data_IF_108032053199
#
_entry.id   IF_108032053199
#
_cell.length_a   1.000
_cell.length_b   1.000
_cell.length_c   1.000
_cell.angle_alpha   90.00
_cell.angle_beta   90.00
_cell.angle_gamma   90.00
#
_symmetry.space_group_name_H-M   'P 1'
#
loop_
_entity.id
_entity.type
_entity.pdbx_description
1 polymer ?
#
# COMPACT_ATOMS: atom_id res chain seq x y z
N UNK A 1 -6.46 57.54 -21.47
CA UNK A 1 -5.92 58.69 -20.75
C UNK A 1 -6.30 58.07 -19.48
N UNK A 2 -5.72 57.16 -18.47
CA UNK A 2 -4.66 57.16 -16.77
C UNK A 2 -3.63 56.43 -16.92
N UNK A 3 -2.36 57.19 -16.49
CA UNK A 3 -1.46 56.67 -16.33
C UNK A 3 -1.01 56.09 -14.84
N UNK A 4 -0.60 54.81 -14.47
CA UNK A 4 0.33 55.15 -13.09
C UNK A 4 0.50 53.45 -12.97
N UNK A 5 1.70 52.86 -12.91
CA UNK A 5 3.62 53.26 -13.01
C UNK A 5 3.95 51.85 -12.58
N UNK A 6 5.01 52.04 -13.12
CA UNK A 6 6.48 51.04 -13.17
C UNK A 6 7.19 51.28 -11.47
N UNK A 7 7.25 50.36 -11.28
CA UNK A 7 8.06 49.98 -9.58
C UNK A 7 8.81 48.51 -9.87
N UNK A 8 9.45 47.78 -10.41
CA UNK A 8 10.63 47.06 -10.37
C UNK A 8 11.73 47.35 -9.09
N UNK A 9 10.98 46.09 -8.11
CA UNK A 9 12.60 45.77 -7.33
C UNK A 9 12.94 44.71 -7.41
N UNK A 10 14.18 44.57 -8.25
CA UNK A 10 15.18 43.46 -8.26
C UNK A 10 15.75 43.47 -6.54
N UNK A 11 15.61 42.31 -6.58
CA UNK A 11 16.78 41.37 -5.20
C UNK A 11 17.36 40.74 -5.86
N UNK A 12 18.59 40.76 -6.33
CA UNK A 12 19.90 39.64 -6.90
C UNK A 12 20.43 39.58 -5.54
N UNK A 13 20.16 38.10 -5.30
CA UNK A 13 21.07 37.24 -4.14
C UNK A 13 21.69 36.64 -4.55
N UNK A 14 23.06 37.22 -5.13
CA UNK A 14 24.00 36.29 -5.34
C UNK A 14 24.29 34.78 -4.18
N UNK A 15 23.29 33.82 -4.79
CA UNK A 15 24.05 32.36 -4.09
C UNK A 15 25.10 31.88 -5.45
N UNK A 16 26.45 31.93 -4.73
CA UNK A 16 27.54 31.42 -5.39
C UNK A 16 27.55 29.52 -5.27
N UNK A 17 26.84 29.60 -6.29
CA UNK A 17 27.17 27.97 -7.25
C UNK A 17 28.60 28.30 -7.74
N UNK A 18 29.29 27.63 -6.78
CA UNK A 18 30.74 27.25 -7.41
C UNK A 18 30.33 26.01 -8.75
N UNK A 19 29.91 27.43 -9.73
CA UNK A 19 29.93 26.42 -11.42
C UNK A 19 31.42 25.84 -11.86
N UNK A 20 31.62 24.92 -11.59
CA UNK A 20 32.76 24.10 -11.16
C UNK A 20 32.77 23.67 -12.70
N UNK A 21 32.50 24.91 -13.73
CA UNK A 21 32.87 24.85 -15.17
C UNK A 21 34.89 25.09 -15.16
N UNK A 22 35.01 23.66 -15.70
CA UNK A 22 36.71 23.86 -15.76
C UNK A 22 37.34 22.60 -16.31
N UNK A 23 37.47 21.96 -17.36
CA UNK A 23 38.35 21.31 -18.37
C UNK A 23 38.21 19.65 -17.88
N UNK A 24 38.37 18.81 -19.01
CA UNK A 24 38.90 17.61 -18.92
C UNK A 24 39.02 16.39 -18.32
N UNK A 25 37.92 15.46 -18.94
CA UNK A 25 37.71 14.27 -18.63
C UNK A 25 36.83 13.77 -17.24
N UNK A 26 35.43 13.29 -17.85
CA UNK A 26 34.61 13.48 -17.35
C UNK A 26 34.65 12.05 -16.31
N UNK A 27 35.56 12.36 -14.67
CA UNK A 27 35.74 11.25 -13.87
C UNK A 27 34.03 10.76 -13.77
N UNK A 28 34.58 9.38 -13.48
CA UNK A 28 32.90 8.20 -12.82
C UNK A 28 33.04 9.18 -11.51
N UNK A 29 31.77 9.10 -11.09
CA UNK A 29 31.04 10.12 -9.98
C UNK A 29 31.36 8.80 -9.03
N UNK A 30 31.27 8.93 -7.66
CA UNK A 30 31.48 7.82 -6.65
C UNK A 30 30.12 7.69 -6.58
N UNK A 31 29.70 6.41 -6.00
CA UNK A 31 28.79 5.36 -5.78
C UNK A 31 27.75 6.47 -5.40
N UNK A 32 27.88 6.64 -3.98
CA UNK A 32 27.08 7.57 -3.36
C UNK A 32 26.74 8.82 -4.03
N UNK A 33 27.83 9.74 -5.10
CA UNK A 33 27.07 10.90 -5.80
C UNK A 33 26.15 10.48 -6.88
N UNK A 34 26.07 9.19 -7.50
CA UNK A 34 25.65 8.55 -8.43
C UNK A 34 24.17 8.13 -8.11
N UNK A 35 23.71 7.48 -6.56
CA UNK A 35 22.58 7.41 -6.01
C UNK A 35 22.10 8.42 -6.13
N UNK A 36 22.53 9.76 -5.08
CA UNK A 36 22.04 10.87 -5.04
C UNK A 36 21.62 11.60 -6.21
N UNK A 37 22.13 11.79 -7.59
CA UNK A 37 21.46 12.37 -8.13
C UNK A 37 20.52 10.88 -9.33
N UNK A 38 20.75 9.84 -9.09
CA UNK A 38 19.51 8.95 -9.85
C UNK A 38 18.19 9.45 -8.44
N UNK A 39 18.61 9.37 -7.86
CA UNK A 39 17.09 9.58 -6.72
C UNK A 39 16.64 11.46 -7.29
N UNK A 40 17.56 11.73 -7.16
CA UNK A 40 17.01 13.61 -7.40
C UNK A 40 16.00 13.58 -8.88
N UNK A 41 16.88 12.59 -9.91
CA UNK A 41 16.14 12.76 -11.24
C UNK A 41 14.84 11.62 -11.42
N UNK A 42 14.68 10.41 -10.63
CA UNK A 42 13.59 10.08 -10.59
C UNK A 42 12.68 10.26 -10.03
N UNK A 43 12.62 11.10 -9.03
CA UNK A 43 11.62 12.00 -8.02
C UNK A 43 11.11 12.86 -8.90
N UNK A 44 11.98 13.61 -9.61
CA UNK A 44 11.78 14.79 -10.23
C UNK A 44 10.52 14.24 -11.79
N UNK A 45 11.42 13.05 -12.40
CA UNK A 45 10.10 12.17 -13.22
C UNK A 45 9.00 11.97 -12.95
N UNK A 46 9.01 11.07 -11.53
CA UNK A 46 7.72 10.49 -10.64
C UNK A 46 6.66 11.46 -10.74
N UNK A 47 7.28 12.68 -10.42
CA UNK A 47 5.99 13.73 -9.93
C UNK A 47 5.90 14.56 -11.34
N UNK A 48 6.36 14.34 -12.34
CA UNK A 48 5.95 14.83 -13.49
C UNK A 48 4.94 13.61 -14.64
N UNK A 49 5.14 12.72 -14.12
CA UNK A 49 4.25 11.18 -14.28
C UNK A 49 2.83 11.48 -13.73
N UNK A 50 3.04 11.48 -12.44
CA UNK A 50 2.14 11.70 -11.83
C UNK A 50 1.42 13.16 -12.11
N UNK A 51 1.81 14.06 -12.60
CA UNK A 51 0.69 15.26 -12.99
C UNK A 51 0.04 14.76 -14.77
N UNK A 52 0.52 14.06 -15.25
CA UNK A 52 -0.18 13.43 -15.94
C UNK A 52 -1.78 13.07 -16.24
N UNK A 53 -3.01 13.17 -17.05
CA UNK A 53 -4.06 12.71 -17.51
C UNK A 53 -3.59 11.36 -17.45
N UNK A 54 -4.66 10.55 -16.68
CA UNK A 54 -5.09 9.16 -17.04
C UNK A 54 -5.31 8.71 -18.31
N UNK A 55 -4.89 7.77 -18.90
CA UNK A 55 -5.15 7.63 -20.32
C UNK A 55 -6.75 7.36 -20.80
N UNK A 56 -7.58 7.47 -21.36
CA UNK A 56 -8.45 7.25 -21.99
C UNK A 56 -8.43 7.22 -23.37
N UNK A 57 -9.82 6.21 -23.96
CA UNK A 57 -10.19 6.17 -25.56
C UNK A 57 -10.14 7.56 -26.08
N UNK A 58 -9.72 8.91 -25.67
CA UNK A 58 -10.28 9.87 -26.07
C UNK A 58 -8.84 10.88 -26.02
N UNK A 59 -7.62 10.28 -25.15
CA UNK A 59 -6.69 11.36 -24.98
C UNK A 59 -5.53 10.71 -25.03
N UNK A 60 -5.03 9.37 -25.09
CA UNK A 60 -3.78 8.55 -25.15
C UNK A 60 -2.68 9.15 -25.83
N UNK A 61 -3.40 9.87 -26.47
CA UNK A 61 -2.20 10.33 -27.89
C UNK A 61 -1.37 11.46 -27.12
N UNK A 62 -2.26 12.10 -26.32
CA UNK A 62 -1.93 13.35 -25.71
C UNK A 62 -0.94 13.16 -24.48
N UNK A 63 -1.42 12.11 -23.61
CA UNK A 63 -0.51 11.66 -22.63
C UNK A 63 0.55 10.59 -22.55
N UNK A 64 0.53 9.94 -24.24
CA UNK A 64 1.70 9.41 -24.35
C UNK A 64 2.82 10.26 -24.41
N UNK A 65 2.49 11.51 -25.56
CA UNK A 65 2.98 12.40 -25.72
C UNK A 65 4.00 13.46 -25.08
N UNK A 66 3.06 13.53 -23.85
CA UNK A 66 3.47 14.41 -22.40
C UNK A 66 4.33 13.31 -21.69
N UNK A 67 3.93 11.96 -21.56
CA UNK A 67 4.96 10.85 -20.79
C UNK A 67 6.67 10.87 -21.52
N UNK A 68 6.51 11.11 -23.32
CA UNK A 68 7.69 10.72 -23.91
C UNK A 68 8.30 12.23 -23.64
N UNK A 69 8.04 13.37 -23.41
CA UNK A 69 8.62 14.75 -23.45
C UNK A 69 9.26 14.48 -21.49
N UNK A 70 8.28 13.58 -20.86
CA UNK A 70 9.14 13.52 -19.51
C UNK A 70 10.36 12.44 -19.73
N UNK A 71 9.96 11.33 -20.08
CA UNK A 71 11.09 10.01 -20.64
C UNK A 71 12.49 10.88 -21.04
N UNK A 72 12.20 11.38 -22.16
CA UNK A 72 13.42 12.22 -22.90
C UNK A 72 14.04 13.11 -22.22
N UNK A 73 13.32 13.51 -21.49
CA UNK A 73 14.37 14.90 -20.28
C UNK A 73 14.67 13.78 -19.20
N UNK A 74 14.35 12.63 -19.21
CA UNK A 74 15.09 11.58 -17.74
C UNK A 74 16.48 11.30 -19.17
N UNK A 75 16.32 10.69 -20.23
CA UNK A 75 17.39 9.79 -20.56
C UNK A 75 18.56 11.13 -20.63
N UNK A 76 18.33 11.98 -21.42
CA UNK A 76 19.13 13.45 -21.66
C UNK A 76 20.00 13.59 -20.24
N UNK A 77 19.34 13.74 -18.68
CA UNK A 77 19.82 13.95 -17.85
C UNK A 77 21.12 12.45 -17.59
N UNK A 78 20.29 11.47 -17.45
CA UNK A 78 20.86 10.21 -17.31
C UNK A 78 22.52 10.04 -18.41
N UNK A 79 22.27 10.65 -19.57
CA UNK A 79 23.06 10.25 -20.42
C UNK A 79 24.71 11.44 -20.22
N UNK A 80 23.95 12.34 -19.51
CA UNK A 80 25.11 13.70 -18.91
C UNK A 80 25.81 12.42 -17.40
N UNK A 81 25.37 11.50 -17.09
CA UNK A 81 26.17 10.91 -15.89
C UNK A 81 27.53 10.22 -16.22
N UNK A 82 28.25 9.93 -15.29
CA UNK A 82 29.10 9.18 -15.97
C UNK A 82 29.07 7.90 -14.41
N UNK A 83 28.99 7.04 -14.55
CA UNK A 83 28.92 5.30 -13.14
C UNK A 83 30.15 5.33 -12.83
N UNK A 84 30.50 5.09 -11.99
CA UNK A 84 31.60 3.75 -11.37
C UNK A 84 31.29 2.60 -11.97
N UNK A 85 33.21 2.36 -12.34
CA UNK A 85 33.11 0.49 -12.94
C UNK A 85 32.48 -0.22 -12.91
N UNK A 86 31.96 -0.45 -11.12
CA UNK A 86 31.55 -1.41 -11.01
C UNK A 86 29.84 -1.53 -10.96
N UNK A 87 29.39 -0.34 -11.18
CA UNK A 87 27.97 -0.13 -11.36
C UNK A 87 27.94 0.16 -12.82
N UNK A 88 28.58 0.37 -14.07
CA UNK A 88 28.34 0.87 -14.94
C UNK A 88 27.94 -0.03 -16.35
N UNK A 89 27.46 -1.52 -15.42
CA UNK A 89 26.87 -2.63 -16.44
C UNK A 89 24.96 -2.04 -16.16
N UNK A 90 24.82 -2.14 -14.99
CA UNK A 90 23.56 -2.27 -14.02
C UNK A 90 23.12 -0.71 -14.09
N UNK A 91 24.09 0.08 -14.33
CA UNK A 91 23.53 1.82 -14.65
C UNK A 91 23.17 1.75 -16.61
N UNK A 92 23.51 0.80 -17.49
CA UNK A 92 23.67 0.49 -18.45
C UNK A 92 22.30 -0.06 -19.23
N UNK A 93 21.54 -0.73 -18.45
CA UNK A 93 20.77 -1.76 -18.43
C UNK A 93 19.46 -1.02 -17.82
N UNK A 94 19.72 -0.35 -16.63
CA UNK A 94 18.63 0.96 -16.27
C UNK A 94 18.41 1.95 -17.55
N UNK A 95 19.28 2.39 -18.02
CA UNK A 95 19.52 3.50 -19.12
C UNK A 95 18.65 2.94 -20.37
N UNK A 96 19.10 1.52 -20.36
CA UNK A 96 18.37 0.85 -21.64
C UNK A 96 17.05 1.01 -21.00
N UNK A 97 16.49 0.08 -19.99
CA UNK A 97 15.11 0.17 -19.96
C UNK A 97 14.26 1.24 -20.03
N UNK A 98 14.88 2.97 -19.79
CA UNK A 98 14.25 4.03 -19.62
C UNK A 98 13.93 4.39 -21.13
N UNK A 99 15.17 4.04 -22.06
CA UNK A 99 15.06 3.91 -23.45
C UNK A 99 14.18 3.56 -23.88
N UNK A 100 13.72 2.21 -23.47
CA UNK A 100 12.87 1.11 -24.16
C UNK A 100 11.06 1.82 -23.39
N UNK A 101 11.02 2.37 -22.11
CA UNK A 101 9.80 3.24 -21.51
C UNK A 101 9.44 4.24 -22.89
N UNK A 102 10.68 5.13 -22.75
CA UNK A 102 10.38 6.33 -24.04
C UNK A 102 10.06 5.59 -25.69
N UNK A 103 10.84 4.60 -26.10
CA UNK A 103 9.66 4.09 -27.09
C UNK A 103 8.53 3.83 -27.15
N UNK A 104 8.06 3.10 -25.69
CA UNK A 104 6.46 2.57 -25.78
C UNK A 104 5.77 3.94 -25.54
N UNK A 105 6.22 5.23 -25.15
CA UNK A 105 5.24 6.38 -24.66
C UNK A 105 4.73 6.92 -26.15
N UNK A 106 6.03 7.18 -26.79
CA UNK A 106 5.84 7.44 -28.25
C UNK A 106 5.13 6.65 -29.01
N UNK A 107 5.04 4.86 -29.02
CA UNK A 107 4.14 4.03 -29.31
C UNK A 107 2.76 4.63 -29.03
N UNK A 108 2.79 4.70 -27.65
CA UNK A 108 1.18 5.25 -27.21
C UNK A 108 0.80 6.42 -27.86
N UNK A 109 1.73 7.26 -27.96
CA UNK A 109 1.37 8.53 -28.99
C UNK A 109 1.21 8.62 -30.05
N UNK A 110 1.71 7.46 -30.62
CA UNK A 110 1.07 7.52 -32.17
C UNK A 110 0.19 6.02 -32.85
N UNK A 111 -0.61 6.13 -31.33
CA UNK A 111 -1.35 4.57 -31.87
C UNK A 111 -2.81 5.19 -32.51
N UNK A 112 -3.23 4.26 -33.15
CA UNK A 112 -4.04 4.33 -33.64
C UNK A 112 -5.62 3.78 -33.52
N UNK A 113 -5.70 3.46 -32.71
CA UNK A 113 -7.02 2.86 -32.10
C UNK A 113 -6.38 2.38 -30.70
N UNK A 114 -7.85 1.96 -29.72
CA UNK A 114 -7.63 1.58 -28.23
C UNK A 114 -6.56 0.45 -27.89
N UNK A 115 -6.33 -0.52 -28.97
CA UNK A 115 -5.96 -1.80 -29.47
C UNK A 115 -4.33 -1.08 -28.69
N UNK A 116 -3.92 -0.79 -30.02
CA UNK A 116 -2.35 -0.41 -29.88
C UNK A 116 -2.05 0.49 -28.83
N UNK A 117 -3.32 1.62 -28.05
CA UNK A 117 -2.37 1.95 -26.73
C UNK A 117 -2.84 1.12 -25.87
N UNK A 118 -3.49 0.15 -26.25
CA UNK A 118 -3.62 -1.03 -24.58
C UNK A 118 -2.39 -2.17 -24.69
N UNK A 119 -1.77 -2.19 -25.93
CA UNK A 119 -1.01 -2.84 -26.08
C UNK A 119 0.98 -2.37 -25.97
N UNK A 120 0.90 -0.50 -25.77
CA UNK A 120 2.10 0.04 -25.34
C UNK A 120 1.70 0.46 -23.61
N UNK A 121 0.96 0.45 -23.38
CA UNK A 121 0.75 0.71 -21.87
C UNK A 121 1.13 -0.63 -21.40
N UNK A 122 0.42 -1.67 -21.61
CA UNK A 122 0.94 -3.41 -21.19
C UNK A 122 2.62 -3.36 -20.86
N UNK A 123 2.89 -2.95 -22.36
CA UNK A 123 4.78 -2.83 -22.31
C UNK A 123 5.05 -2.11 -21.01
N UNK A 124 4.74 -0.55 -20.91
CA UNK A 124 5.22 -0.03 -20.31
C UNK A 124 5.30 -0.48 -19.07
N UNK A 125 4.46 -0.99 -18.35
CA UNK A 125 3.75 -1.25 -17.14
C UNK A 125 4.63 -2.94 -16.86
N UNK A 126 5.14 -3.58 -18.05
CA UNK A 126 6.43 -4.44 -17.88
C UNK A 126 7.92 -4.00 -17.70
N UNK A 127 7.99 -2.98 -18.42
CA UNK A 127 9.41 -2.12 -18.31
C UNK A 127 9.33 -1.36 -16.79
N UNK A 128 8.18 -0.92 -16.25
CA UNK A 128 8.52 -0.76 -14.94
C UNK A 128 8.54 -1.27 -13.86
N UNK A 129 8.04 -2.45 -13.90
CA UNK A 129 8.49 -4.28 -13.49
C UNK A 129 10.10 -4.27 -13.32
N UNK A 130 10.64 -4.31 -14.55
CA UNK A 130 11.85 -4.33 -14.78
C UNK A 130 12.70 -3.18 -14.21
N UNK A 131 12.55 -2.10 -14.50
CA UNK A 131 12.75 -0.55 -13.66
C UNK A 131 13.34 -1.00 -11.89
N UNK A 132 12.13 -1.85 -11.67
CA UNK A 132 12.11 -1.44 -10.45
C UNK A 132 13.16 -2.67 -10.17
N UNK A 133 13.23 -3.93 -10.43
CA UNK A 133 14.22 -4.88 -9.99
C UNK A 133 15.95 -3.96 -10.39
N UNK A 134 16.21 -3.41 -11.85
CA UNK A 134 17.09 -2.33 -12.19
C UNK A 134 17.35 -1.61 -10.78
N UNK A 135 16.58 -0.66 -9.96
CA UNK A 135 16.55 0.57 -8.90
C UNK A 135 17.03 -0.21 -8.05
N UNK A 136 16.64 -1.48 -7.68
CA UNK A 136 17.05 -1.90 -6.34
C UNK A 136 18.43 -2.53 -6.86
N UNK A 137 19.08 -3.52 -8.03
CA UNK A 137 20.06 -3.60 -8.20
C UNK A 137 21.18 -2.47 -8.33
N UNK A 138 20.61 -1.32 -8.03
CA UNK A 138 21.25 0.16 -7.83
C UNK A 138 21.72 0.95 -6.44
N UNK A 139 21.05 0.51 -5.59
CA UNK A 139 20.43 1.00 -4.24
C UNK A 139 19.92 2.18 -4.53
N UNK A 140 18.41 2.22 -5.31
CA UNK A 140 18.14 3.63 -5.64
C UNK A 140 16.56 3.45 -6.01
N UNK A 141 16.26 3.38 -4.12
CA UNK A 141 14.32 3.16 -3.97
C UNK A 141 13.74 4.10 -4.44
N UNK A 142 13.82 5.34 -4.46
CA UNK A 142 13.15 6.40 -5.23
C UNK A 142 13.20 6.20 -7.30
N UNK A 143 14.11 5.31 -7.85
CA UNK A 143 13.41 4.80 -8.94
C UNK A 143 12.61 3.67 -9.14
N UNK A 144 12.10 2.92 -7.93
CA UNK A 144 11.46 2.24 -8.14
C UNK A 144 9.79 2.83 -8.09
N UNK A 145 8.87 2.62 -9.37
CA UNK A 145 7.86 2.84 -9.66
C UNK A 145 6.76 2.63 -8.69
N UNK A 146 6.71 1.55 -7.95
CA UNK A 146 6.22 1.09 -6.83
C UNK A 146 6.34 1.30 -5.70
N UNK A 147 7.93 1.95 -5.08
CA UNK A 147 8.40 1.91 -3.80
C UNK A 147 8.60 3.32 -3.72
N UNK A 148 7.24 3.97 -3.62
CA UNK A 148 7.39 5.88 -3.41
C UNK A 148 6.41 5.72 -1.74
N UNK A 149 7.33 5.50 -0.87
CA UNK A 149 6.73 5.72 0.63
C UNK A 149 7.35 5.80 1.40
N UNK A 150 8.73 6.33 1.60
CA UNK A 150 9.42 6.67 2.83
C UNK A 150 8.97 6.79 4.27
N UNK A 151 8.25 6.42 5.25
CA UNK A 151 8.04 7.51 6.33
C UNK A 151 9.16 7.86 6.81
N UNK A 152 9.53 9.57 6.92
CA UNK A 152 10.37 10.22 7.18
C UNK A 152 10.99 9.62 8.35
N UNK A 153 12.50 9.61 7.95
CA UNK A 153 13.35 8.96 8.89
C UNK A 153 13.32 10.13 10.33
N UNK A 154 12.41 8.94 11.57
CA UNK A 154 12.37 9.98 12.55
C UNK A 154 14.09 10.26 13.27
N UNK A 155 14.39 11.41 13.35
CA UNK A 155 15.80 11.84 14.04
C UNK A 155 16.11 10.99 14.94
N UNK A 156 17.11 10.64 15.76
CA UNK A 156 18.11 9.48 16.35
C UNK A 156 16.56 9.91 17.61
N UNK A 157 16.55 8.36 18.25
CA UNK A 157 16.15 8.03 19.63
C UNK A 157 17.47 8.23 20.60
N UNK A 158 17.51 9.13 20.84
CA UNK A 158 18.34 9.91 22.25
C UNK A 158 18.33 8.66 23.04
N UNK A 159 18.81 7.95 23.16
CA UNK A 159 18.88 6.99 24.51
C UNK A 159 18.91 7.85 25.79
N UNK A 160 18.26 8.01 26.61
CA UNK A 160 18.18 8.81 27.91
C UNK A 160 18.51 7.76 28.79
N UNK A 161 19.32 7.97 29.07
CA UNK A 161 20.21 6.89 30.77
C UNK A 161 19.31 7.44 31.77
N UNK A 162 18.47 6.93 32.46
CA UNK A 162 17.76 6.71 33.09
C UNK A 162 18.60 7.10 35.00
N UNK A 163 18.80 8.01 35.11
CA UNK A 163 19.19 8.54 36.30
C UNK A 163 18.51 7.72 37.66
N UNK A 164 19.32 7.09 38.45
CA UNK A 164 18.33 6.84 39.79
C UNK A 164 17.98 7.15 40.78
N UNK A 165 16.87 7.26 41.41
CA UNK A 165 16.41 8.11 42.64
C UNK A 165 15.99 7.53 44.03
N UNK A 166 16.54 7.97 45.17
CA UNK A 166 16.16 6.73 46.35
C UNK A 166 14.94 6.62 46.73
N UNK A 167 15.29 4.67 47.32
CA UNK A 167 14.36 4.62 48.09
C UNK A 167 13.79 5.33 49.56
N UNK A 168 11.99 5.40 49.43
CA UNK A 168 11.45 5.69 50.64
C UNK A 168 10.96 4.32 50.77
N UNK A 169 10.94 3.85 51.97
CA UNK A 169 10.11 2.75 52.52
C UNK A 169 9.08 3.35 53.74
N UNK A 170 7.81 2.73 53.34
CA UNK A 170 6.89 2.56 54.32
C UNK A 170 5.74 1.31 54.06
N UNK A 171 5.86 0.52 55.07
CA UNK A 171 5.28 -0.94 55.29
C UNK A 171 3.97 -0.47 55.57
N UNK A 172 3.04 -1.78 54.46
CA UNK A 172 1.80 -1.78 54.52
C UNK A 172 1.27 -2.91 54.82
N UNK A 173 1.06 -3.97 55.75
CA UNK A 173 1.35 -5.06 55.94
C UNK A 173 -0.44 -5.64 55.49
N UNK A 174 -0.83 -6.06 54.78
CA UNK A 174 -2.04 -6.87 54.16
C UNK A 174 -2.06 -8.26 54.43
N UNK A 175 -3.22 -9.06 55.10
CA UNK A 175 -3.81 -10.32 55.54
C UNK A 175 -3.30 -10.96 53.92
N UNK A 176 -3.29 -12.06 54.67
CA UNK A 176 -3.33 -13.57 53.83
C UNK A 176 -4.33 -13.73 53.15
N UNK A 177 -4.33 -13.59 52.12
CA UNK A 177 -5.22 -14.14 51.11
C UNK A 177 -5.18 -15.77 51.09
N UNK A 178 -5.49 -16.57 51.11
CA UNK A 178 -5.58 -18.11 50.92
C UNK A 178 -5.89 -18.34 49.98
N UNK A 179 -5.42 -18.67 48.85
CA UNK A 179 -5.73 -18.88 47.69
C UNK A 179 -6.39 -20.89 47.67
N UNK A 180 -7.69 -20.88 47.12
CA UNK A 180 -8.13 -22.43 47.37
C UNK A 180 -6.95 -23.39 46.72
N UNK A 181 -6.48 -24.84 46.91
CA UNK A 181 -6.29 -25.64 47.08
C UNK A 181 -6.45 -26.00 44.78
N UNK A 182 -4.89 -25.96 44.75
CA UNK A 182 -4.77 -26.40 43.01
C UNK A 182 -5.22 -28.24 43.30
N UNK A 183 -6.72 -28.67 42.50
CA UNK A 183 -6.45 -29.76 42.23
C UNK A 183 -5.83 -29.90 40.97
N UNK A 184 -4.65 -31.33 41.27
CA UNK A 184 -4.17 -31.90 39.80
C UNK A 184 -5.37 -32.44 38.74
N UNK A 185 -5.12 -32.21 37.39
CA UNK A 185 -5.43 -33.13 36.60
C UNK A 185 -6.06 -34.90 36.81
N UNK A 186 -6.55 -35.48 37.26
CA UNK A 186 -6.98 -36.72 37.06
C UNK A 186 -6.33 -37.42 35.88
N UNK A 187 -5.40 -38.54 35.80
CA UNK A 187 -4.71 -39.20 34.82
C UNK A 187 -5.71 -40.42 34.40
N UNK A 188 -5.93 -39.96 33.58
CA UNK A 188 -7.14 -41.24 32.65
C UNK A 188 -6.08 -42.68 32.35
N UNK A 189 -6.48 -43.39 32.48
CA UNK A 189 -5.54 -44.76 31.84
C UNK A 189 -5.79 -44.79 29.89
N UNK A 190 -4.63 -44.95 29.53
CA UNK A 190 -4.08 -44.73 27.83
C UNK A 190 -5.71 -46.06 26.82
N UNK A 191 -6.40 -44.67 26.51
CA UNK A 191 -7.48 -45.13 25.40
C UNK A 191 -6.71 -45.77 24.34
N UNK A 192 -7.11 -47.00 24.26
CA UNK A 192 -6.84 -47.39 22.99
C UNK A 192 -7.01 -46.83 21.63
N UNK A 193 -6.12 -47.07 20.55
CA UNK A 193 -6.49 -46.33 19.10
C UNK A 193 -7.85 -46.75 18.67
N UNK A 194 -8.79 -45.72 17.82
CA UNK A 194 -9.62 -45.41 17.75
C UNK A 194 -9.14 -46.95 16.17
N UNK A 195 -10.24 -47.43 16.08
CA UNK A 195 -10.79 -48.11 14.86
C UNK A 195 -10.74 -46.96 13.81
N UNK A 196 -10.09 -46.91 13.20
CA UNK A 196 -10.09 -46.45 11.72
C UNK A 196 -11.83 -46.44 11.14
N UNK A 197 -12.64 -45.36 11.45
CA UNK A 197 -13.53 -45.62 10.76
C UNK A 197 -13.57 -45.34 9.35
N UNK A 198 -14.43 -46.00 8.48
CA UNK A 198 -14.27 -45.77 6.69
C UNK A 198 -14.66 -44.57 6.63
N UNK A 199 -13.94 -43.99 5.43
CA UNK A 199 -13.60 -42.43 5.03
C UNK A 199 -15.44 -42.13 4.47
N UNK A 200 -15.91 -41.31 5.65
CA UNK A 200 -17.14 -40.11 5.62
C UNK A 200 -17.43 -39.73 4.14
N UNK A 201 -18.30 -40.33 3.61
CA UNK A 201 -18.63 -39.59 2.05
C UNK A 201 -19.55 -38.93 2.41
N UNK A 202 -18.22 -37.31 2.29
CA UNK A 202 -18.41 -36.00 2.17
C UNK A 202 -20.37 -36.24 1.30
N UNK A 203 -21.36 -35.54 2.20
CA UNK A 203 -22.27 -35.54 1.08
C UNK A 203 -22.07 -34.35 0.37
N UNK A 204 -22.27 -34.11 -0.92
CA UNK A 204 -22.53 -33.06 -2.03
C UNK A 204 -23.01 -31.77 -1.24
N UNK A 205 -21.97 -30.61 -1.07
CA UNK A 205 -22.22 -29.71 -0.04
C UNK A 205 -23.52 -28.99 -1.59
N UNK A 206 -24.55 -28.55 -0.75
CA UNK A 206 -25.29 -27.51 -1.83
C UNK A 206 -24.91 -26.67 -2.46
N UNK A 207 -25.28 -26.34 -3.29
CA UNK A 207 -24.68 -25.49 -4.80
C UNK A 207 -25.65 -24.01 -4.70
N UNK A 208 -25.12 -23.46 -3.13
CA UNK A 208 -26.13 -22.58 -2.60
C UNK A 208 -24.49 -21.72 -1.77
N UNK A 209 -24.55 -20.29 -1.19
CA UNK A 209 -23.77 -19.65 -0.53
C UNK A 209 -23.63 -20.20 0.80
N UNK A 210 -22.99 -21.03 2.10
CA UNK A 210 -23.15 -21.34 3.13
C UNK A 210 -22.80 -19.88 3.77
N UNK A 211 -22.68 -18.99 3.31
CA UNK A 211 -22.87 -17.74 4.58
C UNK A 211 -24.31 -16.72 3.89
N UNK A 212 -24.33 -15.69 4.53
CA UNK A 212 -25.68 -14.56 4.48
C UNK A 212 -25.04 -13.41 3.89
N UNK A 213 -25.51 -12.32 3.06
CA UNK A 213 -25.03 -11.10 3.11
C UNK A 213 -25.80 -10.74 3.81
N UNK A 214 -24.91 -9.56 4.53
CA UNK A 214 -25.78 -8.77 5.60
C UNK A 214 -25.81 -7.21 5.88
N UNK A 215 -26.48 -6.47 5.67
CA UNK A 215 -26.28 -4.75 6.23
C UNK A 215 -25.56 -4.54 6.76
N UNK A 216 -24.17 -3.80 7.36
CA UNK A 216 -23.74 -3.47 8.53
C UNK A 216 -24.15 -2.28 8.93
N UNK A 217 -24.41 -1.43 8.36
CA UNK A 217 -25.70 -0.47 8.80
C UNK A 217 -26.52 -0.68 10.40
N UNK A 218 -26.87 -1.95 10.13
CA UNK A 218 -28.15 -2.26 10.91
C UNK A 218 -27.18 -3.94 12.15
N UNK A 219 -25.90 -3.84 11.91
CA UNK A 219 -25.08 -4.41 12.77
C UNK A 219 -23.77 -3.34 13.51
N UNK A 220 -23.16 -3.07 12.62
CA UNK A 220 -21.93 -2.08 13.38
C UNK A 220 -22.48 -0.54 13.68
N UNK A 221 -21.82 -0.07 14.27
CA UNK A 221 -21.66 1.50 14.57
C UNK A 221 -20.51 2.10 13.89
N UNK A 222 -20.92 3.43 13.23
CA UNK A 222 -19.99 4.11 12.52
C UNK A 222 -19.25 4.74 13.82
N UNK A 223 -18.14 5.45 13.29
CA UNK A 223 -17.08 5.68 14.67
C UNK A 223 -17.61 8.02 14.86
N UNK A 224 -17.57 8.00 15.68
CA UNK A 224 -18.20 9.20 15.52
C UNK A 224 -17.81 10.89 14.63
N UNK A 225 -18.63 11.27 14.46
CA UNK A 225 -18.28 11.98 13.18
C UNK A 225 -18.56 11.43 12.03
N UNK A 226 -19.30 10.24 11.66
CA UNK A 226 -19.13 9.35 10.36
C UNK A 226 -20.89 8.63 10.42
N UNK A 227 -21.38 8.41 9.54
CA UNK A 227 -22.27 7.11 8.94
C UNK A 227 -21.94 6.21 8.53
N UNK A 228 -22.25 5.29 8.58
CA UNK A 228 -22.46 4.07 7.45
C UNK A 228 -23.61 3.71 6.65
N UNK A 229 -23.22 4.49 5.37
CA UNK A 229 -24.20 3.98 4.15
C UNK A 229 -24.03 2.64 3.80
N UNK A 230 -25.45 2.10 3.65
CA UNK A 230 -25.34 0.56 3.32
C UNK A 230 -25.45 0.29 1.73
N UNK A 231 -24.41 -0.52 1.58
CA UNK A 231 -23.94 -1.01 -0.18
C UNK A 231 -24.19 -2.65 -0.20
N UNK A 232 -24.50 -2.86 -1.68
CA UNK A 232 -24.35 -4.18 -1.49
C UNK A 232 -23.04 -4.68 -2.14
N UNK A 233 -22.72 -5.95 -1.41
CA UNK A 233 -21.50 -6.55 -2.36
C UNK A 233 -21.35 -6.73 -3.49
N UNK A 234 -20.04 -6.74 -4.72
CA UNK A 234 -20.44 -6.66 -6.18
C UNK A 234 -20.68 -8.31 -6.29
N UNK A 235 -21.18 -8.82 -7.97
CA UNK A 235 -21.21 -10.16 -7.98
C UNK A 235 -19.73 -10.61 -7.66
N UNK A 236 -18.83 -10.02 -8.20
CA UNK A 236 -17.31 -10.19 -8.51
C UNK A 236 -16.68 -10.67 -7.17
N UNK A 237 -16.91 -9.69 -5.92
CA UNK A 237 -16.65 -10.04 -5.05
C UNK A 237 -17.00 -11.33 -4.16
N UNK A 238 -18.33 -11.55 -4.28
CA UNK A 238 -19.28 -12.66 -4.02
C UNK A 238 -18.59 -13.94 -4.63
N UNK A 239 -18.26 -13.90 -5.88
CA UNK A 239 -17.80 -15.09 -6.77
C UNK A 239 -16.00 -15.70 -6.07
N UNK A 240 -15.63 -14.45 -6.05
CA UNK A 240 -14.24 -14.66 -5.28
C UNK A 240 -14.28 -15.02 -3.90
N UNK A 241 -15.16 -14.80 -3.11
CA UNK A 241 -15.63 -15.30 -1.95
C UNK A 241 -15.74 -16.88 -2.32
N UNK A 242 -16.51 -17.34 -2.85
CA UNK A 242 -17.05 -18.50 -3.11
C UNK A 242 -16.09 -19.38 -4.15
N UNK A 243 -14.94 -18.85 -4.56
CA UNK A 243 -14.22 -19.75 -5.00
C UNK A 243 -13.04 -20.26 -3.96
N UNK A 244 -13.26 -19.27 -2.87
CA UNK A 244 -11.84 -19.99 -1.67
C UNK A 244 -12.84 -20.79 -0.62
N UNK A 245 -12.30 -21.87 -1.12
CA UNK A 245 -13.03 -23.19 0.05
C UNK A 245 -12.90 -22.52 1.15
N UNK A 246 -12.03 -22.24 1.97
CA UNK A 246 -11.93 -22.07 3.28
C UNK A 246 -12.87 -21.28 4.08
N UNK A 247 -12.76 -19.80 2.84
CA UNK A 247 -13.57 -18.91 3.42
C UNK A 247 -15.32 -19.05 3.42
N UNK A 248 -15.30 -19.58 2.25
CA UNK A 248 -16.97 -20.28 1.89
C UNK A 248 -17.29 -20.55 2.51
N UNK A 249 -16.51 -22.10 3.09
CA UNK A 249 -17.40 -22.90 3.98
C UNK A 249 -17.26 -22.56 5.40
N UNK A 250 -16.65 -21.45 5.88
CA UNK A 250 -16.46 -21.06 7.06
C UNK A 250 -16.89 -19.68 7.66
N UNK A 251 -17.13 -18.61 6.45
CA UNK A 251 -17.86 -17.06 6.87
C UNK A 251 -19.35 -17.95 7.16
N UNK A 252 -20.03 -17.30 7.83
CA UNK A 252 -21.12 -17.33 8.75
C UNK A 252 -21.73 -15.92 7.76
N UNK A 253 -21.34 -14.49 8.44
CA UNK A 253 -21.55 -13.71 7.15
C UNK A 253 -20.90 -12.58 6.80
N UNK A 254 -21.25 -11.40 6.04
CA UNK A 254 -20.45 -10.66 5.11
C UNK A 254 -21.30 -9.91 4.96
N UNK A 255 -20.92 -8.77 5.18
CA UNK A 255 -21.01 -7.46 4.33
C UNK A 255 -20.28 -6.05 4.13
N UNK A 256 -20.87 -5.00 3.13
CA UNK A 256 -20.17 -4.27 3.00
C UNK A 256 -20.76 -2.82 3.17
N UNK A 257 -20.14 -1.76 3.63
CA UNK A 257 -20.57 -0.76 3.59
C UNK A 257 -19.91 0.60 3.55
N UNK A 258 -20.28 1.83 3.23
CA UNK A 258 -18.77 2.96 3.02
C UNK A 258 -19.25 3.62 3.85
N UNK A 259 -18.35 4.35 4.78
CA UNK A 259 -17.78 5.00 5.82
C UNK A 259 -17.74 6.35 5.18
N UNK A 260 -18.60 7.78 5.46
CA UNK A 260 -18.90 8.82 5.31
C UNK A 260 -18.87 9.58 5.71
N UNK A 261 -18.20 10.59 6.09
CA UNK A 261 -18.03 11.99 6.52
C UNK A 261 -19.44 13.15 7.14
N UNK A 262 -19.78 13.04 8.18
CA UNK A 262 -21.31 13.36 8.46
C UNK A 262 -21.15 15.14 8.53
N UNK A 263 -20.33 15.86 7.56
CA UNK A 263 -20.03 16.94 8.16
C UNK A 263 -19.86 17.03 6.43
N UNK A 264 -19.40 16.58 5.47
CA UNK A 264 -19.68 17.08 4.07
C UNK A 264 -20.41 16.14 3.15
N UNK A 265 -20.42 14.83 3.86
CA UNK A 265 -20.97 13.97 2.65
C UNK A 265 -19.97 13.17 1.85
N UNK A 266 -18.62 13.61 2.62
CA UNK A 266 -17.70 12.82 1.58
C UNK A 266 -17.48 11.59 1.95
N UNK A 267 -17.08 10.90 0.76
CA UNK A 267 -16.56 9.05 0.69
C UNK A 267 -15.61 8.89 1.44
N UNK A 268 -15.70 8.35 2.37
CA UNK A 268 -14.28 8.47 3.64
C UNK A 268 -13.44 6.56 2.86
N UNK A 269 -13.86 5.72 3.20
CA UNK A 269 -13.81 4.08 2.93
C UNK A 269 -14.84 3.44 2.41
N UNK A 270 -14.78 1.96 1.87
CA UNK A 270 -15.87 1.37 2.09
C UNK A 270 -14.98 0.36 2.65
N UNK A 271 -15.63 -0.68 3.57
CA UNK A 271 -15.52 -1.46 4.86
C UNK A 271 -15.70 -2.53 4.33
N UNK A 272 -15.46 -3.59 3.94
CA UNK A 272 -15.80 -4.90 3.74
C UNK A 272 -15.27 -6.08 5.08
N UNK A 273 -16.56 -6.17 5.73
CA UNK A 273 -16.72 -6.92 7.01
C UNK A 273 -17.00 -8.53 7.26
N UNK A 274 -16.26 -9.27 7.49
CA UNK A 274 -16.56 -10.94 7.65
C UNK A 274 -16.48 -11.56 8.90
N UNK A 275 -17.65 -12.29 9.15
CA UNK A 275 -17.51 -13.21 10.30
C UNK A 275 -17.45 -14.34 10.29
N UNK A 276 -16.68 -15.23 11.30
CA UNK A 276 -16.27 -16.62 10.86
C UNK A 276 -16.84 -17.63 11.54
N UNK A 277 -18.08 -18.17 10.86
CA UNK A 277 -18.18 -19.20 12.31
C UNK A 277 -16.99 -19.69 12.94
N UNK A 278 -16.19 -20.22 13.17
CA UNK A 278 -15.16 -20.71 14.13
C UNK A 278 -14.90 -19.64 14.74
N UNK A 279 -14.06 -19.85 15.94
CA UNK A 279 -13.09 -18.45 16.91
C UNK A 279 -12.03 -17.94 16.02
N UNK A 280 -11.55 -18.14 14.62
CA UNK A 280 -11.08 -17.68 13.52
C UNK A 280 -11.62 -17.63 12.58
N UNK A 281 -10.94 -16.25 11.90
CA UNK A 281 -11.34 -15.84 10.56
C UNK A 281 -10.54 -16.67 9.70
N UNK A 282 -10.50 -17.28 8.49
CA UNK A 282 -9.38 -18.14 7.49
C UNK A 282 -8.43 -16.77 7.35
N UNK A 283 -7.06 -17.58 7.23
CA UNK A 283 -5.79 -16.85 6.85
C UNK A 283 -6.42 -16.05 5.21
N UNK A 284 -7.40 -16.47 4.66
CA UNK A 284 -7.35 -16.48 2.96
C UNK A 284 -8.07 -15.11 2.76
N UNK A 285 -8.91 -14.63 4.40
CA UNK A 285 -9.52 -12.91 4.48
C UNK A 285 -8.12 -11.93 3.92
N UNK A 286 -6.83 -12.45 4.62
CA UNK A 286 -6.28 -11.39 4.22
C UNK A 286 -5.72 -11.17 3.11
N UNK A 287 -5.40 -11.73 2.14
CA UNK A 287 -5.08 -12.58 0.47
C UNK A 287 -6.00 -12.22 -0.36
N UNK A 288 -7.46 -11.86 0.13
CA UNK A 288 -8.68 -11.38 -0.78
C UNK A 288 -8.41 -10.65 -1.68
N UNK A 289 -8.05 -9.51 -1.36
CA UNK A 289 -7.58 -8.17 -2.09
C UNK A 289 -5.99 -7.64 -2.17
N UNK A 290 -5.22 -8.49 -1.94
CA UNK A 290 -4.02 -7.89 -2.06
C UNK A 290 -3.03 -9.39 -2.20
N UNK A 291 -3.50 -10.35 -3.61
CA UNK A 291 -3.04 -11.24 -4.24
C UNK A 291 -1.40 -11.21 -4.18
N UNK A 292 -0.70 -10.58 -4.27
CA UNK A 292 0.36 -10.32 -4.92
C UNK A 292 1.67 -10.33 -3.55
N UNK A 293 0.65 -10.26 -2.56
CA UNK A 293 1.37 -9.97 -1.33
C UNK A 293 1.68 -8.78 -1.18
N UNK A 294 0.83 -8.06 0.01
CA UNK A 294 0.72 -6.53 0.36
C UNK A 294 1.92 -6.22 1.19
N UNK A 295 2.41 -5.65 1.87
CA UNK A 295 2.94 -5.03 2.98
C UNK A 295 2.26 -4.99 3.98
N UNK A 296 3.40 -5.50 5.50
CA UNK A 296 2.66 -6.03 6.53
C UNK A 296 2.83 -4.82 7.44
N UNK A 297 1.45 -4.46 7.46
CA UNK A 297 1.71 -3.10 8.58
C UNK A 297 0.99 -3.26 9.90
N UNK A 298 1.44 -2.93 11.14
CA UNK A 298 0.48 -2.90 12.24
C UNK A 298 0.01 -1.44 12.27
N UNK A 299 -1.37 -1.73 12.47
CA UNK A 299 -2.15 -0.44 13.22
C UNK A 299 -1.69 0.20 14.65
N UNK A 300 -2.07 1.22 15.21
CA UNK A 300 -1.81 1.91 16.70
C UNK A 300 -2.58 1.34 17.32
N UNK A 301 -3.49 0.52 17.38
CA UNK A 301 -3.88 -0.12 18.68
C UNK A 301 -3.57 -1.87 18.36
N UNK A 302 -2.39 -1.90 17.53
CA UNK A 302 -1.80 -3.67 17.54
C UNK A 302 -2.22 -4.17 16.99
N UNK A 303 -3.47 -3.41 15.48
CA UNK A 303 -3.98 -5.29 14.60
C UNK A 303 -2.69 -5.46 14.13
N UNK A 304 -2.58 -6.51 13.62
CA UNK A 304 -1.43 -6.69 12.37
C UNK A 304 -2.32 -7.07 10.97
N UNK A 305 -1.71 -6.37 9.75
CA UNK A 305 -2.59 -6.43 8.53
C UNK A 305 -1.71 -6.06 7.97
N UNK A 306 -2.20 -6.64 6.29
CA UNK A 306 -1.61 -6.58 5.06
C UNK A 306 -1.92 -5.15 4.42
N UNK A 307 -1.18 -4.17 4.05
CA UNK A 307 -1.71 -3.42 3.07
C UNK A 307 -0.92 -2.99 1.74
N UNK A 308 -1.90 -2.77 0.74
CA UNK A 308 -1.89 -3.10 -0.75
C UNK A 308 -2.16 -1.69 -0.72
N UNK A 309 -2.01 -0.80 -1.98
CA UNK A 309 -2.82 -0.01 -3.35
C UNK A 309 -3.18 -0.40 -3.84
N UNK A 310 -4.41 0.36 -4.27
CA UNK A 310 -5.27 -0.01 -5.37
C UNK A 310 -4.69 0.13 -6.52
N UNK A 311 -5.40 -0.77 -7.22
CA UNK A 311 -4.99 -0.17 -8.65
C UNK A 311 -5.22 1.16 -9.19
N UNK A 312 -4.28 1.79 -10.26
CA UNK A 312 -3.90 2.72 -11.05
C UNK A 312 -5.19 3.83 -11.54
N UNK A 313 -6.23 2.95 -11.95
CA UNK A 313 -7.49 2.78 -12.28
C UNK A 313 -8.97 3.10 -11.52
N UNK A 314 -8.68 2.58 -10.24
CA UNK A 314 -9.32 2.32 -9.09
C UNK A 314 -10.25 3.99 -8.24
N UNK A 315 -10.88 3.87 -7.73
CA UNK A 315 -10.52 5.12 -6.77
C UNK A 315 -10.55 4.81 -5.60
N UNK A 316 -10.03 3.59 -5.36
CA UNK A 316 -9.25 3.10 -3.63
C UNK A 316 -8.02 3.56 -4.12
N UNK A 317 -7.29 4.34 -3.02
CA UNK A 317 -5.93 4.84 -2.57
C UNK A 317 -5.17 3.52 -2.19
N UNK A 318 -5.73 3.02 -0.92
CA UNK A 318 -5.14 2.02 -0.11
C UNK A 318 -6.13 1.32 0.53
N UNK A 319 -5.76 -0.50 0.44
CA UNK A 319 -6.33 -1.25 1.33
C UNK A 319 -5.67 -1.70 2.22
N UNK A 320 -6.62 -2.15 3.75
CA UNK A 320 -5.80 -2.48 4.63
C UNK A 320 -6.82 -3.68 4.88
N UNK A 321 -6.42 -4.90 5.20
CA UNK A 321 -6.92 -5.81 5.67
C UNK A 321 -6.30 -6.49 6.76
N UNK A 322 -7.27 -7.20 7.44
CA UNK A 322 -6.94 -7.76 8.83
C UNK A 322 -8.09 -9.09 9.40
N UNK A 323 -7.27 -9.35 10.25
CA UNK A 323 -8.31 -10.13 11.39
C UNK A 323 -8.23 -9.94 12.44
N UNK A 324 -8.84 -10.08 13.78
CA UNK A 324 -9.40 -9.67 15.04
C UNK A 324 -10.34 -10.87 15.24
N UNK A 325 -9.31 -11.82 15.92
CA UNK A 325 -10.49 -13.41 16.45
C UNK A 325 -11.25 -13.79 15.28
N UNK A 326 -12.80 -13.68 15.56
CA UNK A 326 -13.53 -14.39 14.37
C UNK A 326 -14.10 -13.10 13.38
N UNK A 327 -13.69 -11.97 13.21
CA UNK A 327 -13.90 -10.45 12.57
C UNK A 327 -12.46 -10.92 11.29
N UNK A 328 -13.32 -10.57 10.21
CA UNK A 328 -12.39 -10.24 9.02
C UNK A 328 -12.80 -8.84 8.70
N UNK A 329 -11.37 -7.53 7.93
CA UNK A 329 -12.01 -6.66 8.41
C UNK A 329 -10.97 -6.31 6.92
N UNK A 330 -11.67 -6.12 5.87
CA UNK A 330 -11.09 -5.21 4.81
C UNK A 330 -11.61 -3.64 4.33
N UNK A 331 -10.51 -2.21 4.94
CA UNK A 331 -10.92 -1.62 4.27
C UNK A 331 -10.65 -0.49 2.95
N UNK A 332 -10.89 -0.20 2.23
CA UNK A 332 -10.47 0.40 0.65
C UNK A 332 -11.00 2.11 0.88
N UNK A 333 -10.16 2.91 1.20
CA UNK A 333 -9.69 4.16 1.40
C UNK A 333 -9.99 4.83 0.22
N UNK A 334 -11.06 5.63 -0.17
CA UNK A 334 -11.53 6.38 -1.21
C UNK A 334 -10.67 7.94 -1.15
N UNK A 335 -10.26 8.06 0.10
CA UNK A 335 -9.21 9.47 -0.01
C UNK A 335 -7.94 9.36 -0.05
N UNK A 336 -7.14 10.02 -0.55
CA UNK A 336 -5.68 10.44 -0.41
C UNK A 336 -5.31 10.83 1.03
N UNK A 337 -3.85 9.97 1.63
CA UNK A 337 -3.34 10.27 2.53
C UNK A 337 -4.32 10.02 4.19
N UNK A 338 -5.46 9.11 3.99
CA UNK A 338 -6.27 8.62 4.77
C UNK A 338 -6.09 6.98 4.86
N UNK A 339 -4.79 6.44 5.88
CA UNK A 339 -4.17 5.30 5.82
C UNK A 339 -6.04 4.27 6.38
N UNK A 340 -5.94 3.35 5.33
CA UNK A 340 -7.12 1.91 6.08
C UNK A 340 -6.77 1.43 7.47
N UNK A 341 -5.54 1.11 8.07
CA UNK A 341 -5.72 0.86 9.27
C UNK A 341 -5.89 2.47 10.08
N UNK A 342 -5.92 3.31 10.42
CA UNK A 342 -6.26 4.17 11.42
C UNK A 342 -8.44 4.30 10.67
N UNK A 343 -8.65 3.62 9.87
CA UNK A 343 -9.96 3.73 9.71
C UNK A 343 -10.41 1.93 10.59
N UNK A 344 -9.93 1.30 10.26
CA UNK A 344 -9.85 -0.03 10.69
C UNK A 344 -9.90 -0.04 12.19
N UNK A 345 -8.69 1.02 12.91
CA UNK A 345 -9.10 1.35 14.04
C UNK A 345 -10.05 1.92 15.29
N UNK A 346 -10.62 2.77 14.29
CA UNK A 346 -11.55 3.90 14.20
C UNK A 346 -12.86 2.73 14.28
N UNK A 347 -13.02 2.10 13.45
CA UNK A 347 -14.40 1.25 13.32
C UNK A 347 -14.15 0.53 14.23
N UNK A 348 -12.99 -0.42 14.66
CA UNK A 348 -13.21 -1.48 15.94
C UNK A 348 -13.58 -1.08 17.08
N UNK A 349 -12.91 0.18 17.30
CA UNK A 349 -13.18 0.89 18.61
C UNK A 349 -14.89 2.22 18.92
N UNK A 350 -14.96 1.86 17.59
CA UNK A 350 -16.70 1.93 17.91
C UNK A 350 -17.72 0.61 18.09
N UNK A 351 -17.11 -0.48 18.00
CA UNK A 351 -17.53 -2.08 18.09
C UNK A 351 -16.68 -2.94 18.73
N UNK A 352 -16.77 -2.76 20.08
CA UNK A 352 -16.13 -4.01 20.90
C UNK A 352 -16.76 -5.04 21.12
#
# INVERSE_FOLDING_TARGET
MRTRSISALMAATALALAACGGDDGGRALSEDDLIDELTDICEDAQRDLQRLDDPTEDNYDDVGADAAEVYGDVLEQLRELTPPEDLARDYGDFVDNIADQLEQAEALADARDFGDAEDALDEIADLATDQSELAQDLDVEACDPFGGGDEPDDPATTTTEVVAAPTTTVAATLPPTTAPPLTLPVTVPPTAPPATAPPATVAPVPAGDAWTVVDLTTIFLAPNGFFLQSTNPSDGTLDLIRSLPELNEQLLEFGVATLVDASDNTEIADIWVGVSRTDAMPGDWKDLDCPDGGQLRTSANGIPGIVCFGAVDSPTWEIFTATVGDVGISIYTLVPDVPGDLVADAFLAANP
#
